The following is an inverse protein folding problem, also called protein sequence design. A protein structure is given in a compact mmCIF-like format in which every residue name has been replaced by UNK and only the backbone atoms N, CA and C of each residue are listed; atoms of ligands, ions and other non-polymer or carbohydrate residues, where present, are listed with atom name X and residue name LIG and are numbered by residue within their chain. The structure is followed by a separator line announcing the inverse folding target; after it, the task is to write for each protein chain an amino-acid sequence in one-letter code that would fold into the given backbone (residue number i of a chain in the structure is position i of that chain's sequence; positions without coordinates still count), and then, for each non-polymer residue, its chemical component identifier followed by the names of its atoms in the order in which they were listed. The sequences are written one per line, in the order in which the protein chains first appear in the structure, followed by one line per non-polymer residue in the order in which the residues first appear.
data_IF_858069474573
#
_entry.id   IF_858069474573
#
_cell.length_a   1.000
_cell.length_b   1.000
_cell.length_c   1.000
_cell.angle_alpha   90.00
_cell.angle_beta   90.00
_cell.angle_gamma   90.00
#
_symmetry.space_group_name_H-M   'P 1'
#
loop_
_entity.id
_entity.type
_entity.pdbx_description
1 polymer ?
#
# COMPACT_ATOMS: atom_id res chain seq x y z
N UNK A 1 34.92 9.07 -35.56
CA UNK A 1 35.19 7.57 -36.10
C UNK A 1 35.27 6.99 -34.15
N UNK A 2 34.71 6.22 -34.05
CA UNK A 2 34.24 4.74 -34.42
C UNK A 2 32.33 4.86 -34.72
N UNK A 3 32.53 4.58 -35.38
CA UNK A 3 30.98 4.12 -36.18
C UNK A 3 30.61 2.76 -36.42
N UNK A 4 30.38 1.81 -34.89
CA UNK A 4 30.22 0.74 -34.62
C UNK A 4 28.51 0.56 -35.75
N UNK A 5 28.96 -0.41 -36.58
CA UNK A 5 27.50 -0.76 -37.78
C UNK A 5 26.44 -1.03 -37.27
N UNK A 6 25.36 0.21 -37.34
CA UNK A 6 24.11 -0.52 -37.26
C UNK A 6 23.95 -1.97 -37.55
N UNK A 7 24.58 -2.68 -38.49
CA UNK A 7 24.67 -3.61 -39.17
C UNK A 7 24.66 -4.95 -38.25
N UNK A 8 25.45 -4.75 -36.94
CA UNK A 8 25.71 -6.10 -36.23
C UNK A 8 24.76 -5.72 -35.31
N UNK A 9 23.84 -5.46 -35.31
CA UNK A 9 22.78 -5.49 -34.34
C UNK A 9 21.23 -6.44 -34.70
N UNK A 10 21.86 -6.70 -36.02
CA UNK A 10 20.70 -7.41 -36.34
C UNK A 10 20.82 -8.63 -36.12
N UNK A 11 21.56 -9.35 -35.59
CA UNK A 11 21.81 -10.60 -34.91
C UNK A 11 20.88 -11.35 -33.96
N UNK A 12 19.79 -10.80 -33.16
CA UNK A 12 18.73 -11.05 -32.23
C UNK A 12 17.63 -10.58 -32.37
N UNK A 13 16.95 -10.54 -33.31
CA UNK A 13 15.51 -9.23 -33.55
C UNK A 13 14.54 -10.41 -32.74
N UNK A 14 14.60 -11.55 -31.96
CA UNK A 14 13.23 -11.96 -31.68
C UNK A 14 13.08 -11.35 -29.41
N UNK A 15 14.49 -11.48 -28.98
CA UNK A 15 14.41 -10.74 -27.55
C UNK A 15 14.16 -9.55 -27.42
N UNK A 16 14.61 -8.63 -28.58
CA UNK A 16 14.38 -7.25 -28.49
C UNK A 16 13.05 -6.49 -29.04
N UNK A 17 11.91 -7.90 -29.58
CA UNK A 17 10.73 -7.04 -29.84
C UNK A 17 9.99 -6.73 -29.23
N UNK A 18 10.10 -8.05 -27.82
CA UNK A 18 9.56 -7.87 -26.87
C UNK A 18 9.34 -6.46 -25.63
N UNK A 19 10.27 -5.57 -25.86
CA UNK A 19 10.92 -4.59 -25.18
C UNK A 19 10.40 -3.05 -26.17
N UNK A 20 10.50 -3.29 -27.46
CA UNK A 20 9.70 -2.68 -28.70
C UNK A 20 8.31 -2.50 -28.47
N UNK A 21 7.92 -3.87 -28.19
CA UNK A 21 6.14 -3.60 -28.15
C UNK A 21 5.64 -3.10 -26.71
N UNK A 22 6.71 -3.17 -25.72
CA UNK A 22 5.72 -2.58 -24.30
C UNK A 22 6.24 -1.92 -24.39
N UNK A 23 7.79 -0.56 -24.98
CA UNK A 23 7.98 0.73 -24.87
C UNK A 23 7.15 1.62 -25.96
N UNK A 24 6.55 1.05 -27.15
CA UNK A 24 5.66 1.53 -27.73
C UNK A 24 4.38 2.12 -27.51
N UNK A 25 3.74 1.26 -26.24
CA UNK A 25 2.73 1.70 -25.55
C UNK A 25 2.66 2.62 -24.33
N UNK A 26 4.23 2.76 -24.41
CA UNK A 26 4.17 4.17 -23.31
C UNK A 26 4.95 5.58 -23.28
N UNK A 27 3.62 6.14 -23.15
CA UNK A 27 3.78 7.75 -23.34
C UNK A 27 4.93 8.12 -22.62
N UNK A 28 5.57 8.95 -22.80
CA UNK A 28 6.61 9.40 -21.94
C UNK A 28 6.97 10.84 -22.08
N UNK A 29 5.89 11.65 -23.08
CA UNK A 29 5.46 13.08 -23.73
C UNK A 29 5.82 14.17 -22.58
N UNK A 30 5.04 13.53 -21.48
CA UNK A 30 5.56 13.86 -20.16
C UNK A 30 6.51 14.50 -19.75
N UNK A 31 7.67 13.64 -19.44
CA UNK A 31 9.00 13.93 -19.05
C UNK A 31 9.62 14.73 -20.43
N UNK A 32 9.47 16.17 -19.77
CA UNK A 32 10.46 17.30 -20.55
C UNK A 32 11.82 16.86 -20.69
N UNK A 33 12.61 17.25 -22.27
CA UNK A 33 13.73 17.50 -22.18
C UNK A 33 14.61 18.74 -20.77
N UNK A 34 15.63 18.54 -20.24
CA UNK A 34 16.11 19.16 -19.53
C UNK A 34 17.54 19.64 -20.47
N UNK A 35 17.69 20.66 -21.24
CA UNK A 35 19.00 20.96 -21.75
C UNK A 35 19.14 21.85 -21.56
N UNK A 36 19.99 21.54 -20.89
CA UNK A 36 21.46 22.90 -20.20
C UNK A 36 22.31 23.98 -21.95
N UNK A 37 22.16 24.86 -21.63
CA UNK A 37 22.58 25.99 -22.08
C UNK A 37 24.40 25.76 -22.49
N UNK A 38 25.25 25.59 -21.50
CA UNK A 38 26.30 24.77 -21.92
C UNK A 38 26.67 23.46 -21.10
N UNK A 39 27.86 23.18 -21.64
CA UNK A 39 28.52 21.76 -21.37
C UNK A 39 27.77 20.54 -22.08
N UNK A 40 28.38 19.15 -21.61
CA UNK A 40 27.80 17.97 -21.99
C UNK A 40 26.35 17.77 -22.04
N UNK A 41 25.87 17.67 -23.15
CA UNK A 41 24.37 17.18 -23.45
C UNK A 41 24.17 15.76 -22.25
N UNK A 42 23.01 15.76 -21.10
CA UNK A 42 22.52 14.72 -20.66
C UNK A 42 21.98 14.02 -21.27
N UNK A 43 21.94 12.77 -20.53
CA UNK A 43 21.09 11.69 -21.15
C UNK A 43 19.90 12.12 -21.42
N UNK A 44 18.95 11.66 -22.16
CA UNK A 44 17.78 11.96 -22.38
C UNK A 44 16.76 11.19 -21.51
N UNK A 45 16.28 12.06 -20.35
CA UNK A 45 15.38 11.64 -19.68
C UNK A 45 14.73 10.84 -19.43
N UNK A 46 13.48 10.45 -21.05
CA UNK A 46 13.14 9.70 -21.33
C UNK A 46 13.40 7.88 -21.38
N UNK A 47 14.73 8.29 -22.16
CA UNK A 47 15.58 7.13 -22.43
C UNK A 47 16.04 6.15 -20.91
N UNK A 48 16.59 7.53 -19.90
CA UNK A 48 16.52 6.86 -18.19
C UNK A 48 15.62 6.07 -17.84
N UNK A 49 14.05 6.62 -17.91
CA UNK A 49 13.01 6.62 -17.34
C UNK A 49 12.59 4.59 -18.33
N UNK A 50 12.95 4.60 -19.64
CA UNK A 50 12.90 3.12 -20.29
C UNK A 50 13.92 2.33 -19.53
N UNK A 51 15.35 2.55 -19.28
CA UNK A 51 16.14 1.80 -18.64
C UNK A 51 15.50 1.35 -17.44
N UNK A 52 14.76 2.04 -16.30
CA UNK A 52 14.52 2.22 -15.53
C UNK A 52 13.43 0.99 -15.36
N UNK A 53 12.36 1.15 -16.13
CA UNK A 53 11.56 0.18 -16.68
C UNK A 53 11.99 -1.14 -16.78
N UNK A 54 12.91 -1.18 -18.02
CA UNK A 54 13.97 -2.47 -17.96
C UNK A 54 14.68 -3.25 -16.83
N UNK A 55 15.16 -2.42 -16.41
CA UNK A 55 15.48 -3.25 -14.89
C UNK A 55 14.38 -3.34 -14.21
N UNK A 56 13.01 -2.86 -13.71
CA UNK A 56 11.95 -3.72 -13.50
C UNK A 56 11.69 -5.22 -14.71
N UNK A 57 11.86 -5.05 -15.22
CA UNK A 57 11.55 -6.33 -16.43
C UNK A 57 12.30 -7.53 -16.74
N UNK A 58 13.52 -6.90 -16.43
CA UNK A 58 14.43 -8.04 -16.14
C UNK A 58 14.54 -8.44 -14.81
N UNK A 59 13.92 -7.88 -14.34
CA UNK A 59 14.27 -8.32 -11.91
C UNK A 59 15.93 -7.84 -11.41
N UNK A 60 16.40 -6.52 -12.25
CA UNK A 60 17.69 -6.50 -11.98
C UNK A 60 17.31 -5.83 -10.49
N UNK A 61 18.42 -6.04 -9.60
CA UNK A 61 18.06 -5.43 -8.53
C UNK A 61 18.22 -3.98 -7.88
N UNK A 62 20.10 -4.34 -8.32
CA UNK A 62 21.03 -2.51 -8.02
C UNK A 62 20.53 -1.69 -9.12
N UNK A 63 21.01 -0.30 -9.49
CA UNK A 63 21.49 0.40 -9.93
C UNK A 63 22.77 0.07 -10.83
N UNK A 64 23.31 -0.18 -9.90
CA UNK A 64 25.19 -0.71 -10.02
C UNK A 64 24.76 -1.41 -11.59
N UNK A 65 24.29 -2.75 -11.23
CA UNK A 65 24.04 -4.02 -12.37
C UNK A 65 22.98 -3.67 -13.29
N UNK A 66 22.24 -2.47 -13.20
CA UNK A 66 21.68 -1.89 -14.72
C UNK A 66 22.77 -1.20 -15.60
N UNK A 67 23.37 -0.44 -14.47
CA UNK A 67 24.30 0.48 -15.24
C UNK A 67 25.65 -0.53 -16.46
N UNK A 68 26.16 -1.59 -15.29
CA UNK A 68 26.64 -3.19 -15.55
C UNK A 68 26.27 -3.66 -17.23
N UNK A 69 24.91 -4.23 -16.93
CA UNK A 69 24.29 -4.67 -18.17
C UNK A 69 24.38 -3.51 -19.21
N UNK A 70 23.97 -2.52 -18.97
CA UNK A 70 23.57 -2.01 -20.57
C UNK A 70 25.29 -1.37 -20.80
N UNK A 71 26.23 -1.68 -20.45
CA UNK A 71 27.49 -1.69 -20.93
C UNK A 71 27.95 -2.99 -21.45
N UNK A 72 27.61 -3.94 -21.00
CA UNK A 72 28.02 -5.56 -21.78
C UNK A 72 26.82 -6.01 -22.87
N UNK A 73 25.71 -5.39 -22.71
CA UNK A 73 24.19 -5.64 -23.85
C UNK A 73 24.57 -4.11 -24.54
N UNK A 74 25.34 -4.00 -25.31
CA UNK A 74 24.98 -2.53 -26.27
C UNK A 74 23.67 -2.28 -27.23
N UNK A 75 23.22 -3.72 -27.24
CA UNK A 75 21.79 -3.89 -28.36
C UNK A 75 20.56 -3.59 -27.28
N UNK A 76 20.86 -4.27 -25.96
CA UNK A 76 19.89 -3.40 -25.23
C UNK A 76 19.46 -2.22 -25.16
N UNK A 77 20.89 -1.45 -24.69
CA UNK A 77 20.86 0.06 -24.80
C UNK A 77 20.16 0.64 -25.76
N UNK A 78 20.85 0.16 -27.11
CA UNK A 78 20.22 0.90 -28.41
C UNK A 78 19.22 1.00 -28.50
N UNK A 79 17.75 -0.02 -28.08
CA UNK A 79 16.70 -0.43 -28.15
C UNK A 79 16.00 0.68 -26.91
N UNK A 80 16.54 0.29 -25.75
CA UNK A 80 16.28 1.98 -25.52
C UNK A 80 15.69 3.18 -25.47
N UNK A 81 17.08 3.24 -26.42
CA UNK A 81 17.21 4.60 -26.78
C UNK A 81 18.55 5.49 -26.25
N UNK A 82 19.72 4.76 -26.18
CA UNK A 82 21.63 5.11 -25.95
C UNK A 82 21.94 5.23 -27.22
N UNK A 83 21.87 5.97 -27.39
CA UNK A 83 23.02 6.41 -29.04
C UNK A 83 24.29 6.65 -28.90
N UNK A 84 25.08 6.44 -27.17
CA UNK A 84 26.36 6.34 -26.81
C UNK A 84 26.89 5.22 -25.61
N UNK A 85 27.78 6.00 -25.02
CA UNK A 85 27.94 5.24 -23.89
C UNK A 85 27.06 5.31 -23.00
N UNK A 86 26.05 4.08 -22.12
CA UNK A 86 25.33 4.07 -21.55
C UNK A 86 25.87 5.02 -20.15
N UNK A 87 24.61 5.09 -19.11
CA UNK A 87 24.55 5.89 -18.32
C UNK A 87 25.35 5.25 -17.27
N UNK A 88 25.99 6.13 -15.89
CA UNK A 88 26.52 6.03 -15.32
C UNK A 88 25.09 5.18 -13.94
N UNK A 89 25.68 4.67 -12.79
CA UNK A 89 24.55 4.26 -11.77
C UNK A 89 24.22 5.78 -11.10
N UNK A 90 24.95 6.96 -11.01
CA UNK A 90 24.50 8.39 -10.59
C UNK A 90 23.55 8.91 -11.62
N UNK A 91 23.21 9.03 -12.98
CA UNK A 91 22.67 9.33 -13.58
C UNK A 91 21.01 8.69 -13.93
N UNK A 92 21.12 7.65 -12.89
CA UNK A 92 19.64 7.15 -12.62
C UNK A 92 19.13 7.20 -11.22
N UNK A 93 20.21 7.42 -10.40
CA UNK A 93 19.80 7.75 -9.29
C UNK A 93 19.34 8.96 -9.11
N UNK A 94 20.29 10.46 -9.95
CA UNK A 94 19.65 11.68 -9.91
C UNK A 94 18.52 12.11 -10.64
N UNK A 95 17.82 11.10 -11.52
CA UNK A 95 16.53 10.78 -12.17
C UNK A 95 15.67 10.78 -10.95
N UNK A 96 15.91 9.75 -10.53
CA UNK A 96 15.06 9.27 -9.45
C UNK A 96 15.04 10.34 -8.29
N UNK A 97 15.48 11.06 -7.61
CA UNK A 97 15.83 12.26 -6.82
C UNK A 97 15.25 13.66 -7.47
N UNK A 98 15.39 13.48 -8.64
CA UNK A 98 14.63 15.05 -9.27
C UNK A 98 14.02 15.42 -10.25
N UNK A 99 13.04 14.24 -10.44
CA UNK A 99 11.78 13.89 -11.28
C UNK A 99 10.89 14.06 -10.27
N UNK A 100 10.16 14.70 -10.60
CA UNK A 100 8.71 14.98 -9.55
C UNK A 100 8.05 13.85 -9.82
N UNK A 101 7.56 13.22 -9.05
CA UNK A 101 6.33 12.61 -9.17
C UNK A 101 5.42 12.45 -8.93
N UNK A 102 4.48 13.47 -9.76
CA UNK A 102 3.59 13.55 -10.46
C UNK A 102 3.20 13.67 -11.72
N UNK A 103 4.80 13.62 -12.48
CA UNK A 103 4.93 13.37 -13.60
C UNK A 103 4.55 11.80 -14.32
N UNK A 104 5.13 11.03 -13.24
CA UNK A 104 5.15 9.37 -12.92
C UNK A 104 4.15 9.11 -12.85
N UNK A 105 3.53 9.59 -12.21
CA UNK A 105 1.60 9.73 -11.47
C UNK A 105 0.97 10.06 -12.98
N UNK A 106 0.80 10.59 -13.69
CA UNK A 106 0.19 11.21 -14.98
C UNK A 106 0.24 10.22 -15.80
N UNK A 107 1.52 9.54 -15.91
CA UNK A 107 1.96 8.36 -16.83
C UNK A 107 0.96 6.92 -16.48
N UNK A 108 1.16 6.62 -15.42
CA UNK A 108 0.63 5.58 -14.84
C UNK A 108 -1.25 6.00 -15.29
N UNK A 109 -1.24 7.23 -14.53
CA UNK A 109 -2.90 7.31 -14.94
C UNK A 109 -2.95 7.26 -16.06
N UNK A 110 -2.47 8.03 -17.51
CA UNK A 110 -2.58 7.54 -18.66
C UNK A 110 -3.11 5.92 -18.96
N UNK A 111 -1.82 4.86 -18.47
CA UNK A 111 -1.92 3.70 -18.76
C UNK A 111 -3.31 3.10 -18.21
N UNK A 112 -3.95 3.44 -16.97
CA UNK A 112 -4.70 2.99 -16.50
C UNK A 112 -6.10 3.02 -17.28
N UNK A 113 -6.33 4.80 -18.05
CA UNK A 113 -7.22 4.88 -19.11
C UNK A 113 -7.37 4.37 -19.98
N UNK A 114 -6.09 3.94 -20.56
CA UNK A 114 -6.01 2.68 -22.26
C UNK A 114 -6.26 1.34 -21.17
N UNK A 115 -6.14 1.03 -20.43
CA UNK A 115 -6.76 -0.65 -19.91
C UNK A 115 -8.40 -0.64 -19.30
N UNK A 116 -9.03 0.79 -19.04
CA UNK A 116 -10.31 0.89 -18.84
C UNK A 116 -10.79 1.14 -20.21
N UNK A 117 -10.36 1.40 -21.11
CA UNK A 117 -10.65 1.40 -22.89
C UNK A 117 -11.12 -0.01 -23.54
N UNK A 118 -9.92 -0.75 -22.85
CA UNK A 118 -9.43 -1.84 -23.33
C UNK A 118 -10.30 -3.27 -22.63
N UNK A 119 -11.65 -2.75 -21.66
CA UNK A 119 -12.10 -3.25 -20.86
C UNK A 119 -11.58 -4.22 -19.97
N UNK A 120 -9.93 -4.51 -19.81
CA UNK A 120 -9.17 -5.09 -18.58
C UNK A 120 -9.11 -4.82 -17.62
N UNK A 121 -9.37 -3.40 -17.34
CA UNK A 121 -9.96 -2.75 -15.86
C UNK A 121 -11.38 -2.79 -15.62
N UNK A 122 -12.06 -3.59 -14.69
CA UNK A 122 -13.27 -3.20 -14.71
C UNK A 122 -13.65 -2.00 -13.61
N UNK A 123 -12.87 -1.78 -12.47
CA UNK A 123 -13.08 -1.54 -11.43
C UNK A 123 -14.26 -1.72 -10.66
N UNK A 124 -14.87 -2.91 -11.07
CA UNK A 124 -16.06 -3.39 -9.89
C UNK A 124 -15.65 -3.99 -8.79
N UNK A 125 -14.70 -4.41 -8.17
CA UNK A 125 -14.64 -4.81 -6.84
C UNK A 125 -12.75 -3.81 -6.80
N UNK A 126 -12.85 -3.44 -5.56
CA UNK A 126 -11.49 -2.65 -5.23
C UNK A 126 -11.01 -2.72 -4.01
N UNK A 127 -9.95 -3.58 -4.16
CA UNK A 127 -9.47 -3.54 -2.73
C UNK A 127 -8.16 -2.82 -2.73
N UNK A 128 -8.41 -2.27 -1.17
CA UNK A 128 -7.08 -1.49 -0.83
C UNK A 128 -6.38 -2.23 -0.02
N UNK A 129 -4.85 -1.91 0.42
CA UNK A 129 -3.64 -2.59 1.36
C UNK A 129 -2.30 -1.96 0.62
N UNK A 130 -1.97 -2.34 1.79
CA UNK A 130 -0.59 -1.47 1.97
C UNK A 130 0.76 -2.41 2.11
N UNK A 131 1.62 -1.95 1.47
CA UNK A 131 3.06 -2.77 1.75
C UNK A 131 3.95 -1.99 2.34
N UNK A 132 4.78 -2.57 3.13
CA UNK A 132 6.17 -1.83 3.51
C UNK A 132 7.57 -1.69 2.55
N UNK A 133 8.24 -0.75 2.50
CA UNK A 133 9.18 -0.11 1.89
C UNK A 133 10.51 0.16 2.54
N UNK A 134 11.42 -0.63 3.03
CA UNK A 134 12.23 -0.53 4.19
C UNK A 134 13.43 0.26 3.36
N UNK A 135 13.48 0.86 4.04
CA UNK A 135 14.56 2.12 3.59
C UNK A 135 16.25 1.68 3.94
N UNK A 136 17.08 1.71 3.37
CA UNK A 136 18.56 1.58 3.37
C UNK A 136 19.15 2.23 4.41
N UNK A 137 18.69 1.21 5.58
CA UNK A 137 19.96 2.62 6.60
C UNK A 137 20.36 1.41 7.70
N UNK A 138 21.00 1.79 8.25
CA UNK A 138 22.03 0.75 9.47
C UNK A 138 21.23 0.18 10.37
N UNK A 139 20.25 1.09 10.63
CA UNK A 139 19.05 0.62 11.91
C UNK A 139 17.69 -0.57 11.50
N UNK A 140 17.96 -0.79 9.86
CA UNK A 140 17.37 -1.67 9.69
C UNK A 140 18.08 -3.11 9.34
N UNK A 141 19.52 -3.39 9.84
CA UNK A 141 20.42 -4.35 9.60
C UNK A 141 20.35 -4.94 11.02
N UNK A 142 20.16 -6.45 10.89
CA UNK A 142 19.82 -7.10 12.16
C UNK A 142 21.41 -7.09 12.47
N UNK A 143 22.08 -7.58 11.55
CA UNK A 143 23.63 -7.62 12.37
C UNK A 143 24.48 -6.41 12.97
N UNK A 144 23.80 -5.12 13.21
CA UNK A 144 24.26 -3.81 13.15
C UNK A 144 23.61 -3.78 14.82
N UNK A 145 24.66 -3.76 15.54
CA UNK A 145 23.79 -2.87 17.10
C UNK A 145 23.83 -1.10 16.85
N UNK A 146 23.08 -0.68 16.88
CA UNK A 146 22.49 0.55 17.41
C UNK A 146 21.94 1.18 18.88
N UNK A 147 22.36 1.68 19.43
CA UNK A 147 21.29 1.61 20.74
C UNK A 147 20.48 2.44 20.53
N UNK A 148 18.97 2.33 21.01
CA UNK A 148 17.47 3.23 20.68
C UNK A 148 17.26 3.20 19.31
N UNK A 149 17.78 1.70 18.79
CA UNK A 149 17.55 1.49 17.09
C UNK A 149 16.14 1.42 16.51
N UNK A 150 15.08 1.07 17.34
CA UNK A 150 13.63 1.84 16.92
C UNK A 150 12.94 2.84 17.99
N UNK A 151 13.76 3.98 18.30
CA UNK A 151 12.97 5.07 19.05
C UNK A 151 12.65 5.86 17.91
N UNK A 152 11.39 6.70 18.13
CA UNK A 152 10.85 7.15 17.27
C UNK A 152 11.10 8.61 17.24
N UNK A 153 11.76 9.04 18.36
CA UNK A 153 12.52 10.34 18.45
C UNK A 153 13.82 10.27 17.60
N UNK A 154 14.47 9.29 17.72
CA UNK A 154 15.88 9.19 16.78
C UNK A 154 15.67 8.60 15.48
N UNK A 155 15.60 10.00 14.44
CA UNK A 155 15.34 9.50 13.06
C UNK A 155 16.90 8.86 12.52
N UNK A 156 16.69 8.34 11.60
CA UNK A 156 18.06 7.54 10.72
C UNK A 156 18.83 8.54 10.03
N UNK A 157 20.18 8.99 10.01
CA UNK A 157 20.90 10.17 9.35
C UNK A 157 20.61 9.34 7.85
N UNK A 158 20.88 8.26 7.53
CA UNK A 158 21.17 7.66 6.42
C UNK A 158 19.79 7.80 5.62
N UNK A 159 18.76 8.18 6.03
CA UNK A 159 17.58 8.96 5.37
C UNK A 159 16.32 9.36 5.57
N UNK A 160 16.52 10.55 6.20
CA UNK A 160 15.63 11.11 7.51
C UNK A 160 14.34 11.69 7.26
N UNK A 161 14.00 11.36 6.01
CA UNK A 161 12.26 10.81 5.42
C UNK A 161 11.73 9.95 6.16
N UNK A 162 12.42 8.61 6.45
CA UNK A 162 11.91 7.25 7.29
C UNK A 162 11.92 7.81 8.42
N UNK A 163 10.19 6.96 8.62
CA UNK A 163 9.63 6.98 9.77
C UNK A 163 9.63 5.93 10.25
N UNK A 164 9.16 5.32 11.75
CA UNK A 164 9.18 4.19 12.61
C UNK A 164 7.82 3.59 11.72
N UNK A 165 7.90 1.98 10.86
CA UNK A 165 6.85 1.47 10.94
C UNK A 165 6.41 -0.24 11.78
N UNK A 166 5.23 -0.50 11.49
CA UNK A 166 5.12 -2.02 12.35
C UNK A 166 4.61 -2.96 10.63
N UNK A 167 5.31 -4.25 10.65
CA UNK A 167 4.63 -4.83 10.07
C UNK A 167 4.76 -6.57 10.98
N UNK A 168 3.80 -7.42 10.24
CA UNK A 168 3.29 -8.38 10.94
C UNK A 168 4.23 -9.42 9.71
N UNK A 169 5.06 -10.54 10.36
CA UNK A 169 5.14 -11.47 10.11
C UNK A 169 4.53 -12.85 10.31
N UNK A 170 4.04 -13.77 9.67
CA UNK A 170 3.18 -15.06 9.42
C UNK A 170 4.84 -15.85 9.19
N UNK A 171 4.79 -17.28 9.80
CA UNK A 171 5.37 -18.50 9.71
C UNK A 171 5.79 -18.55 8.58
N UNK A 172 6.82 -18.79 7.47
CA UNK A 172 6.90 -19.58 6.75
C UNK A 172 7.05 -21.10 6.88
N UNK A 173 6.39 -22.07 5.93
CA UNK A 173 6.60 -23.32 5.71
C UNK A 173 7.61 -23.20 4.77
N UNK A 174 8.25 -24.19 5.29
CA UNK A 174 10.21 -24.61 4.81
C UNK A 174 10.11 -24.33 3.33
N UNK A 175 9.35 -24.13 2.06
CA UNK A 175 9.70 -23.75 0.44
C UNK A 175 9.10 -22.53 0.15
N UNK A 176 10.13 -21.84 0.18
CA UNK A 176 10.81 -20.93 -0.79
C UNK A 176 11.37 -19.88 -0.75
N UNK A 177 12.13 -19.31 -1.44
CA UNK A 177 13.37 -18.26 -1.14
C UNK A 177 13.34 -17.12 -1.22
N UNK A 178 13.05 -16.64 -0.01
CA UNK A 178 12.08 -15.27 0.30
C UNK A 178 13.34 -14.75 1.12
N UNK A 179 14.52 -14.06 0.35
CA UNK A 179 15.79 -13.43 0.91
C UNK A 179 14.87 -12.07 1.28
N UNK A 180 14.14 -11.67 1.55
CA UNK A 180 12.72 -10.75 2.26
C UNK A 180 13.01 -10.73 3.96
N UNK A 181 12.84 -11.74 4.39
CA UNK A 181 12.51 -12.12 5.82
C UNK A 181 14.13 -12.65 6.80
N UNK A 182 15.21 -13.28 5.89
CA UNK A 182 16.13 -13.70 6.83
C UNK A 182 16.54 -12.83 7.12
N UNK A 183 16.86 -11.50 6.90
CA UNK A 183 17.31 -10.22 7.33
C UNK A 183 16.31 -9.85 9.09
N UNK A 184 15.66 -10.43 9.12
CA UNK A 184 14.88 -10.40 10.67
C UNK A 184 14.98 -11.38 11.33
N UNK A 185 15.69 -12.57 11.28
CA UNK A 185 16.20 -13.85 11.91
C UNK A 185 16.74 -13.22 13.03
N UNK A 186 16.64 -13.20 14.29
CA UNK A 186 18.26 -13.37 15.15
C UNK A 186 18.32 -14.62 15.18
N UNK A 187 19.76 -14.70 15.55
CA UNK A 187 20.61 -16.36 15.18
C UNK A 187 19.91 -17.27 16.36
N UNK A 188 19.57 -16.52 17.80
CA UNK A 188 19.56 -17.11 18.58
C UNK A 188 18.13 -17.77 19.66
N UNK A 189 17.12 -17.33 18.77
CA UNK A 189 15.77 -17.72 19.77
C UNK A 189 14.55 -19.09 18.75
N UNK A 190 14.84 -20.08 19.70
CA UNK A 190 14.02 -21.27 19.78
C UNK A 190 12.86 -21.30 19.19
N UNK A 191 12.24 -21.08 17.85
CA UNK A 191 10.78 -21.22 17.64
C UNK A 191 9.94 -22.17 18.13
N UNK A 192 8.70 -20.98 19.40
CA UNK A 192 7.45 -21.59 19.97
C UNK A 192 6.85 -20.74 19.58
N UNK A 193 5.66 -20.80 18.67
CA UNK A 193 4.35 -19.54 18.58
C UNK A 193 4.93 -18.21 17.71
N UNK A 194 3.68 -18.54 16.98
CA UNK A 194 2.65 -17.64 15.80
C UNK A 194 3.06 -16.11 16.16
N UNK A 195 2.91 -15.59 14.78
CA UNK A 195 3.12 -13.97 14.16
C UNK A 195 3.53 -12.78 15.07
N UNK A 196 5.23 -13.05 14.49
CA UNK A 196 6.42 -11.85 15.33
C UNK A 196 5.90 -9.94 14.42
N UNK A 197 5.91 -9.13 15.40
CA UNK A 197 5.57 -7.92 14.60
C UNK A 197 6.98 -7.45 14.64
N UNK A 198 7.19 -6.94 13.69
CA UNK A 198 9.06 -6.26 13.05
C UNK A 198 8.80 -4.67 12.59
N UNK A 199 9.66 -4.39 14.07
CA UNK A 199 9.90 -2.29 13.92
C UNK A 199 10.73 -2.53 12.59
N UNK A 200 10.29 -1.42 11.75
CA UNK A 200 11.32 -1.19 10.64
C UNK A 200 11.37 0.70 10.20
N UNK A 201 12.39 1.01 9.84
CA UNK A 201 12.12 2.41 9.49
C UNK A 201 12.22 2.35 8.22
N UNK A 202 11.01 3.16 7.60
CA UNK A 202 10.75 3.61 6.20
C UNK A 202 9.37 4.30 5.71
N UNK A 203 9.35 3.24 4.64
CA UNK A 203 7.81 4.32 3.70
C UNK A 203 6.69 2.70 4.04
N UNK A 204 5.52 3.54 3.24
CA UNK A 204 4.84 2.27 2.91
C UNK A 204 4.16 2.92 1.53
N UNK A 205 3.99 1.84 0.98
CA UNK A 205 3.23 1.77 -0.73
C UNK A 205 2.35 1.60 -0.39
N UNK A 206 1.14 2.58 -0.56
CA UNK A 206 -0.64 2.47 -0.15
C UNK A 206 -1.16 2.01 -2.18
N UNK A 207 -1.70 1.19 -1.79
CA UNK A 207 -2.34 0.53 -3.20
C UNK A 207 -3.66 0.09 -3.34
N UNK A 208 -4.54 0.83 -4.48
CA UNK A 208 -5.96 -0.20 -4.90
C UNK A 208 -5.59 -0.40 -5.92
N UNK A 209 -6.24 -2.16 -5.93
CA UNK A 209 -6.52 -2.91 -6.85
C UNK A 209 -7.58 -3.21 -7.47
N UNK A 210 -7.82 -3.01 -8.63
CA UNK A 210 -8.65 -3.92 -9.02
C UNK A 210 -8.78 -5.58 -8.90
N UNK A 211 -9.90 -5.82 -7.89
CA UNK A 211 -9.36 -7.66 -7.47
C UNK A 211 -9.44 -8.61 -9.14
N UNK A 212 -10.40 -8.21 -9.80
CA UNK A 212 -10.48 -8.83 -10.92
C UNK A 212 -9.50 -9.12 -11.88
N UNK A 213 -9.06 -8.48 -12.29
CA UNK A 213 -7.56 -7.78 -12.90
C UNK A 213 -6.33 -8.00 -11.98
N UNK A 214 -6.32 -7.84 -10.78
CA UNK A 214 -5.46 -7.77 -10.13
C UNK A 214 -4.61 -6.85 -10.56
N UNK A 215 -4.35 -5.44 -11.45
CA UNK A 215 -3.90 -4.18 -11.75
C UNK A 215 -4.06 -3.47 -10.91
N UNK A 216 -3.21 -2.46 -10.26
CA UNK A 216 -3.49 -1.15 -9.31
C UNK A 216 -3.82 -0.25 -10.40
N UNK A 217 -4.78 0.49 -9.52
CA UNK A 217 -5.36 1.97 -9.75
C UNK A 217 -5.12 2.61 -9.29
N UNK A 218 -4.59 2.65 -8.70
CA UNK A 218 -4.08 3.68 -7.50
C UNK A 218 -2.82 3.56 -6.05
N UNK A 219 -1.61 4.50 -6.13
CA UNK A 219 -0.40 4.07 -5.61
C UNK A 219 -0.17 5.61 -4.85
N UNK A 220 0.39 4.96 -3.49
CA UNK A 220 0.70 6.44 -3.04
C UNK A 220 1.89 6.13 -2.06
N UNK A 221 2.92 6.50 -2.21
CA UNK A 221 4.37 6.30 -1.07
C UNK A 221 4.17 7.20 -0.31
N UNK A 222 4.03 6.87 0.89
CA UNK A 222 3.81 8.13 2.39
C UNK A 222 4.98 7.51 3.44
N UNK A 223 5.50 8.02 4.37
CA UNK A 223 6.45 7.49 5.19
C UNK A 223 5.27 6.43 6.21
N UNK A 224 6.53 5.54 7.02
CA UNK A 224 5.59 4.15 7.74
C UNK A 224 5.17 4.70 8.48
N UNK A 225 4.87 5.35 9.06
CA UNK A 225 4.11 6.17 10.66
C UNK A 225 2.93 6.46 9.92
N UNK A 226 2.49 6.85 8.71
CA UNK A 226 1.34 7.16 8.45
C UNK A 226 0.26 5.69 7.95
N UNK A 227 -0.69 5.94 9.25
CA UNK A 227 -1.49 4.99 9.10
C UNK A 227 -2.73 5.03 7.54
N UNK A 228 -2.83 3.78 7.18
CA UNK A 228 -3.52 3.20 5.98
C UNK A 228 -5.28 4.26 5.83
N UNK A 229 -5.45 4.57 7.10
CA UNK A 229 -7.37 4.84 7.32
C UNK A 229 -7.29 6.66 7.04
N UNK A 230 -5.99 7.61 7.10
CA UNK A 230 -5.64 8.68 6.49
C UNK A 230 -5.47 8.82 5.26
N UNK A 231 -4.92 7.66 4.43
CA UNK A 231 -4.76 7.44 3.00
C UNK A 231 -6.04 7.23 2.00
N UNK A 232 -6.84 6.18 2.82
CA UNK A 232 -7.93 5.53 2.13
C UNK A 232 -9.15 6.37 1.64
N UNK A 233 -9.38 7.63 1.80
CA UNK A 233 -10.22 8.27 1.79
C UNK A 233 -9.51 9.51 0.43
N UNK A 234 -8.46 9.74 0.76
CA UNK A 234 -7.61 10.39 -0.22
C UNK A 234 -7.56 9.78 -1.66
N UNK A 235 -7.65 8.62 -1.52
CA UNK A 235 -6.95 7.38 -2.77
C UNK A 235 -8.24 7.57 -3.38
N UNK A 236 -9.80 7.27 -2.87
CA UNK A 236 -11.02 6.88 -3.05
C UNK A 236 -11.91 8.35 -4.10
N UNK A 237 -10.80 9.43 -3.71
CA UNK A 237 -11.20 10.95 -4.00
C UNK A 237 -10.65 11.24 -5.02
N UNK A 238 -9.07 10.87 -5.09
CA UNK A 238 -8.56 11.32 -6.88
C UNK A 238 -8.75 9.80 -7.62
N UNK A 239 -9.57 8.43 -7.21
CA UNK A 239 -9.81 7.54 -8.01
C UNK A 239 -11.10 8.05 -8.63
N UNK A 240 -12.16 8.41 -7.96
CA UNK A 240 -13.27 9.46 -8.20
C UNK A 240 -12.80 10.46 -9.15
N UNK A 241 -12.21 11.09 -8.92
CA UNK A 241 -11.43 12.28 -9.73
C UNK A 241 -11.21 12.37 -11.07
N UNK A 242 -10.12 10.82 -11.06
CA UNK A 242 -9.57 10.39 -12.27
C UNK A 242 -10.45 9.81 -13.22
N UNK A 243 -11.00 8.63 -12.54
CA UNK A 243 -12.33 7.73 -13.42
C UNK A 243 -13.47 7.70 -12.96
N UNK A 244 -14.05 6.97 -13.69
CA UNK A 244 -15.01 7.08 -13.85
C UNK A 244 -15.73 5.37 -13.31
N UNK A 245 -15.00 4.91 -12.17
CA UNK A 245 -15.51 3.89 -11.55
C UNK A 245 -16.47 3.59 -10.96
N UNK A 246 -17.75 2.64 -11.17
CA UNK A 246 -18.71 2.62 -10.74
C UNK A 246 -18.63 0.79 -9.45
N UNK A 247 -18.11 1.04 -8.59
CA UNK A 247 -18.06 -0.34 -7.82
C UNK A 247 -19.32 -0.95 -7.62
N UNK A 248 -19.05 -2.02 -7.63
CA UNK A 248 -20.01 -3.03 -6.51
C UNK A 248 -19.55 -3.41 -5.65
N UNK A 249 -18.42 -3.70 -4.75
CA UNK A 249 -17.70 -3.67 -3.90
C UNK A 249 -16.68 -2.94 -3.02
N UNK A 250 -16.62 -2.04 -2.13
CA UNK A 250 -14.52 -1.70 -1.79
C UNK A 250 -14.46 -2.79 -0.65
N UNK A 251 -13.31 -3.26 -0.97
CA UNK A 251 -12.70 -4.69 0.25
C UNK A 251 -11.49 -3.95 0.58
N UNK A 252 -11.47 -4.29 1.86
CA UNK A 252 -10.24 -4.18 2.89
C UNK A 252 -9.78 -4.81 3.80
N UNK A 253 -8.60 -4.91 4.23
CA UNK A 253 -8.36 -5.54 6.26
C UNK A 253 -9.07 -4.50 6.71
N UNK A 254 -9.12 -4.76 8.30
CA UNK A 254 -9.97 -4.10 9.65
C UNK A 254 -9.24 -3.28 9.98
N UNK A 255 -7.65 -2.51 9.87
CA UNK A 255 -7.21 -1.86 9.81
C UNK A 255 -7.97 -0.88 9.29
N UNK A 256 -8.61 -0.85 7.90
CA UNK A 256 -9.23 0.36 7.72
C UNK A 256 -11.01 0.50 8.05
N UNK A 257 -11.07 -0.43 9.21
CA UNK A 257 -12.54 -0.20 9.89
C UNK A 257 -12.89 1.07 10.34
N UNK A 258 -13.17 2.23 9.82
CA UNK A 258 -13.15 3.47 10.72
C UNK A 258 -14.72 4.10 9.87
N UNK A 259 -15.19 4.94 11.12
CA UNK A 259 -16.23 5.35 10.52
C UNK A 259 -16.15 6.61 9.36
N UNK A 260 -14.94 6.77 9.32
CA UNK A 260 -14.45 7.88 8.32
C UNK A 260 -14.71 7.55 6.83
N UNK A 261 -13.97 6.28 6.50
CA UNK A 261 -13.94 5.44 5.43
C UNK A 261 -15.27 4.78 5.42
N UNK A 262 -16.19 4.23 5.90
CA UNK A 262 -17.62 3.70 5.84
C UNK A 262 -18.44 4.71 5.19
N UNK A 263 -18.38 5.78 5.68
CA UNK A 263 -19.47 7.05 5.52
C UNK A 263 -18.81 7.34 4.60
N UNK A 264 -17.36 7.97 3.88
CA UNK A 264 -17.19 7.45 2.74
C UNK A 264 -17.10 6.97 1.76
N UNK A 265 -17.57 5.65 1.84
CA UNK A 265 -17.88 4.48 0.44
C UNK A 265 -19.21 4.14 0.49
N UNK A 266 -19.96 4.55 1.32
CA UNK A 266 -21.81 4.72 1.24
C UNK A 266 -22.00 5.64 1.28
N UNK A 267 -21.92 6.77 1.77
CA UNK A 267 -22.66 7.66 1.16
C UNK A 267 -22.10 8.55 -0.33
N UNK A 268 -20.49 8.30 -0.52
CA UNK A 268 -19.85 9.19 -1.56
C UNK A 268 -20.01 8.51 -2.79
N UNK A 269 -19.75 6.99 -2.62
CA UNK A 269 -19.35 6.31 -3.56
C UNK A 269 -20.53 5.25 -3.91
N UNK A 270 -22.00 5.48 -3.08
CA UNK A 270 -22.75 4.83 -2.76
C UNK A 270 -22.54 3.05 -3.17
N UNK A 271 -21.36 2.51 -2.59
CA UNK A 271 -21.53 1.38 -2.76
C UNK A 271 -21.06 0.70 -1.34
N UNK A 272 -20.94 -1.02 -1.18
CA UNK A 272 -21.02 -1.82 -0.73
C UNK A 272 -19.42 -1.78 0.07
N UNK A 273 -19.30 -1.81 1.43
CA UNK A 273 -18.15 -1.83 2.11
C UNK A 273 -17.77 -3.19 2.52
N UNK A 274 -16.48 -4.09 2.26
CA UNK A 274 -16.52 -5.16 2.31
C UNK A 274 -14.92 -5.48 3.61
N UNK A 275 -15.13 -4.88 4.33
CA UNK A 275 -14.14 -4.49 5.72
C UNK A 275 -14.66 -5.20 7.11
N UNK A 276 -13.68 -6.12 7.29
CA UNK A 276 -14.05 -6.89 8.57
C UNK A 276 -14.18 -5.71 9.74
N UNK A 277 -14.71 -6.27 10.98
CA UNK A 277 -15.04 -5.46 12.01
C UNK A 277 -13.35 -5.51 12.86
N UNK A 278 -12.88 -4.11 12.92
CA UNK A 278 -11.53 -4.23 14.14
C UNK A 278 -12.02 -4.43 15.26
N UNK A 279 -11.38 -5.84 15.97
CA UNK A 279 -12.11 -6.20 17.44
C UNK A 279 -11.32 -5.19 18.30
N UNK A 280 -9.53 -4.77 18.22
CA UNK A 280 -9.45 -3.75 18.86
C UNK A 280 -9.94 -2.15 19.15
N UNK A 281 -10.75 -2.29 18.10
CA UNK A 281 -11.93 -0.74 18.07
C UNK A 281 -13.05 -0.98 18.71
N UNK A 282 -13.59 -1.76 19.16
CA UNK A 282 -14.84 -2.74 20.40
C UNK A 282 -14.33 -2.32 21.16
N UNK A 283 -14.51 -1.53 21.95
CA UNK A 283 -15.06 -1.65 23.38
C UNK A 283 -15.90 -2.98 23.89
N UNK A 284 -16.02 -3.75 24.87
CA UNK A 284 -16.71 -4.88 25.01
C UNK A 284 -18.03 -4.42 24.91
N UNK A 285 -18.76 -5.53 24.74
CA UNK A 285 -20.01 -5.66 23.90
C UNK A 285 -21.11 -4.82 24.70
N UNK A 286 -21.27 -3.77 24.40
CA UNK A 286 -22.00 -2.40 24.88
C UNK A 286 -23.79 -3.27 25.32
N UNK A 287 -24.30 -3.86 26.03
CA UNK A 287 -25.38 -3.40 26.30
C UNK A 287 -26.36 -2.49 26.49
N UNK A 288 -27.31 -2.84 25.77
CA UNK A 288 -28.47 -1.08 26.10
C UNK A 288 -29.58 -1.84 26.17
N UNK A 289 -30.51 -1.30 27.19
CA UNK A 289 -31.64 -1.79 27.40
C UNK A 289 -32.77 -1.22 26.26
N UNK A 290 -34.03 -1.19 26.61
CA UNK A 290 -35.51 -1.42 25.28
C UNK A 290 -35.44 0.36 25.52
N UNK A 291 -35.09 0.88 26.15
CA UNK A 291 -35.24 2.40 26.64
C UNK A 291 -33.63 2.82 25.85
N UNK A 292 -32.73 2.39 25.53
CA UNK A 292 -31.79 2.81 24.69
C UNK A 292 -30.61 3.51 25.69
N UNK A 293 -30.81 3.13 27.32
CA UNK A 293 -30.12 3.51 28.13
C UNK A 293 -28.97 2.40 28.38
N UNK A 294 -27.30 2.51 28.34
CA UNK A 294 -26.32 1.58 28.55
C UNK A 294 -26.67 1.16 30.28
N UNK A 295 -26.08 -0.50 29.85
CA UNK A 295 -26.01 -1.39 30.90
C UNK A 295 -24.85 -1.26 31.43
N UNK A 296 -24.30 -1.05 32.91
CA UNK A 296 -23.13 -1.62 33.48
C UNK A 296 -22.49 -2.79 33.08
N UNK A 297 -21.77 -3.56 33.83
CA UNK A 297 -21.06 -4.58 34.35
C UNK A 297 -21.66 -5.66 35.20
N UNK A 298 -22.58 -4.87 35.50
CA UNK A 298 -23.06 -5.49 37.06
C UNK A 298 -24.89 -5.73 36.22
N UNK A 299 -24.88 -5.51 35.28
CA UNK A 299 -26.31 -5.65 34.71
C UNK A 299 -27.59 -4.65 35.20
N UNK A 300 -27.59 -3.39 35.68
CA UNK A 300 -27.62 -2.66 35.86
C UNK A 300 -27.50 -1.14 34.84
N UNK A 301 -29.30 -0.93 34.58
CA UNK A 301 -29.20 0.34 33.43
C UNK A 301 -28.58 1.57 34.44
N UNK A 302 -27.60 2.26 33.95
CA UNK A 302 -27.06 3.19 33.73
C UNK A 302 -27.63 4.57 33.83
N UNK A 303 -27.59 5.63 34.90
CA UNK A 303 -28.14 6.95 35.13
C UNK A 303 -27.89 7.70 33.68
N UNK A 304 -28.56 8.60 32.92
CA UNK A 304 -28.20 9.26 31.86
C UNK A 304 -27.84 10.32 32.69
N UNK A 305 -26.45 10.94 32.29
CA UNK A 305 -26.15 12.00 33.26
C UNK A 305 -26.15 13.96 32.00
N UNK A 306 -26.18 13.36 30.93
CA UNK A 306 -26.00 14.57 29.62
C UNK A 306 -25.34 14.01 29.10
N UNK A 307 -25.09 15.49 27.90
CA UNK A 307 -24.34 15.06 26.71
C UNK A 307 -23.32 15.97 26.78
N UNK A 308 -22.18 16.17 25.81
CA UNK A 308 -21.19 16.97 26.42
C UNK A 308 -20.42 16.84 24.55
N UNK A 309 -19.69 18.07 24.65
CA UNK A 309 -18.91 18.18 23.00
C UNK A 309 -17.52 17.69 23.57
N UNK A 310 -16.93 16.55 22.89
CA UNK A 310 -15.49 16.29 23.19
C UNK A 310 -14.38 15.89 22.14
N UNK A 311 -13.59 16.92 22.00
CA UNK A 311 -12.74 16.95 20.42
C UNK A 311 -13.85 17.06 19.55
N UNK A 312 -14.63 17.42 19.32
CA UNK A 312 -15.39 17.80 17.94
C UNK A 312 -16.31 16.20 18.17
N UNK A 313 -16.27 15.71 18.88
CA UNK A 313 -17.66 14.29 18.79
C UNK A 313 -18.63 14.64 20.09
N UNK A 314 -19.71 14.57 19.90
CA UNK A 314 -20.74 14.66 20.70
C UNK A 314 -20.69 13.00 22.03
N UNK A 315 -20.90 13.25 23.13
CA UNK A 315 -21.17 11.62 23.99
C UNK A 315 -21.78 12.18 24.92
N UNK A 316 -22.55 11.10 25.29
CA UNK A 316 -23.56 11.18 26.23
C UNK A 316 -22.79 10.28 27.20
N UNK A 317 -22.70 11.02 28.65
CA UNK A 317 -22.38 10.56 29.83
C UNK A 317 -23.31 9.67 30.13
N UNK A 318 -23.25 8.24 30.96
CA UNK A 318 -23.91 7.62 31.37
C UNK A 318 -23.15 7.34 33.06
N UNK A 319 -23.46 7.17 34.36
CA UNK A 319 -22.98 7.14 35.49
C UNK A 319 -23.97 5.90 36.40
N UNK A 320 -23.22 5.75 37.42
CA UNK A 320 -23.62 4.70 37.91
C UNK A 320 -25.09 5.35 39.08
N UNK A 321 -26.32 4.36 38.64
CA UNK A 321 -27.68 4.41 39.35
C UNK A 321 -27.17 4.51 40.94
N UNK A 322 -26.34 3.37 41.73
CA UNK A 322 -26.29 3.49 43.15
C UNK A 322 -25.91 5.06 43.35
N UNK A 323 -25.07 5.29 42.65
CA UNK A 323 -23.94 6.69 43.50
C UNK A 323 -25.01 7.90 42.82
N UNK A 324 -25.53 7.94 41.66
CA UNK A 324 -26.72 9.12 41.64
C UNK A 324 -27.84 9.21 41.35
N UNK A 325 -28.71 8.04 41.81
CA UNK A 325 -30.31 7.73 42.52
C UNK A 325 -30.26 7.60 43.98
N UNK A 326 -30.82 8.27 44.82
CA UNK A 326 -30.39 8.11 46.17
C UNK A 326 -31.98 6.90 46.63
N UNK A 327 -32.99 6.81 45.65
CA UNK A 327 -34.20 5.42 45.98
C UNK A 327 -33.07 4.35 45.34
N UNK A 328 -32.09 3.98 44.08
CA UNK A 328 -31.30 3.21 43.87
C UNK A 328 -30.53 2.75 44.37
N UNK A 329 -29.83 3.36 45.36
CA UNK A 329 -28.98 3.17 46.47
C UNK A 329 -29.22 2.89 47.56
N UNK A 330 -30.40 3.11 48.31
CA UNK A 330 -31.07 2.94 49.03
C UNK A 330 -31.73 1.07 49.00
N UNK A 331 -32.02 0.96 48.04
CA UNK A 331 -32.46 -0.64 47.53
C UNK A 331 -31.15 -1.55 47.31
N UNK A 332 -30.04 -1.11 46.65
CA UNK A 332 -29.22 -1.87 47.10
C UNK A 332 -28.13 -1.55 47.91
N UNK A 333 -28.00 -1.41 49.07
CA UNK A 333 -27.65 -0.90 50.37
C UNK A 333 -26.33 -0.28 50.32
N UNK A 334 -26.73 0.91 49.65
CA UNK A 334 -25.42 1.56 49.15
C UNK A 334 -24.20 0.74 48.55
N UNK A 335 -23.94 -0.40 47.99
CA UNK A 335 -22.46 -0.91 47.67
C UNK A 335 -23.33 -1.43 46.25
N UNK A 336 -21.74 -1.69 45.26
CA UNK A 336 -21.89 -2.24 44.22
C UNK A 336 -21.55 -3.87 44.40
N UNK A 337 -22.74 -4.57 43.67
CA UNK A 337 -22.38 -6.48 44.01
C UNK A 337 -21.49 -6.31 43.14
N UNK A 338 -20.85 -5.94 42.33
CA UNK A 338 -19.81 -6.05 41.90
C UNK A 338 -17.73 -5.78 42.13
N UNK A 339 -18.52 -5.20 43.46
CA UNK A 339 -17.34 -4.25 44.04
C UNK A 339 -16.48 -3.72 43.00
N UNK A 340 -16.94 -3.01 42.40
CA UNK A 340 -16.04 -2.59 41.03
C UNK A 340 -15.11 -1.35 42.04
N UNK A 341 -13.67 -1.17 41.29
CA UNK A 341 -12.82 -0.31 41.64
C UNK A 341 -12.91 1.14 41.94
N UNK A 342 -13.79 1.29 40.41
CA UNK A 342 -14.39 2.80 40.57
C UNK A 342 -15.37 3.32 41.39
N UNK A 343 -16.22 2.35 42.25
CA UNK A 343 -17.50 3.01 42.86
C UNK A 343 -17.02 3.50 44.30
N UNK A 344 -15.92 3.11 44.69
CA UNK A 344 -15.30 4.66 46.13
C UNK A 344 -14.49 5.75 45.64
N UNK A 345 -15.09 5.72 44.26
CA UNK A 345 -14.54 6.80 43.83
C UNK A 345 -15.66 7.64 42.93
N UNK A 346 -16.94 7.39 43.67
CA UNK A 346 -18.16 8.24 42.98
C UNK A 346 -18.81 7.19 42.00
N UNK A 347 -18.39 5.83 41.70
CA UNK A 347 -19.61 4.98 40.96
C UNK A 347 -18.62 5.13 39.47
N UNK A 348 -19.33 3.65 39.11
CA UNK A 348 -18.96 3.29 37.16
C UNK A 348 -19.36 4.68 36.20
N UNK A 349 -18.87 4.84 35.52
CA UNK A 349 -19.33 5.76 34.35
C UNK A 349 -19.08 5.39 33.42
N UNK A 350 -19.19 5.25 31.89
CA UNK A 350 -19.75 5.20 30.69
C UNK A 350 -19.84 6.45 29.49
N UNK A 351 -19.39 6.55 28.36
CA UNK A 351 -19.36 7.08 27.38
C UNK A 351 -20.23 6.70 25.97
N UNK A 352 -21.16 7.28 25.90
CA UNK A 352 -21.67 6.73 24.28
C UNK A 352 -21.71 7.41 23.29
N UNK A 353 -21.11 7.72 22.09
CA UNK A 353 -21.30 8.78 21.04
C UNK A 353 -22.36 8.52 20.55
N UNK A 354 -23.15 9.97 20.07
CA UNK A 354 -24.40 9.80 19.59
C UNK A 354 -24.49 10.66 18.67
N UNK A 355 -23.02 11.10 17.79
CA UNK A 355 -23.25 12.20 16.89
C UNK A 355 -22.60 11.45 15.47
N UNK A 356 -22.43 10.22 15.30
CA UNK A 356 -22.23 8.99 14.70
C UNK A 356 -23.13 8.04 15.05
N UNK A 357 -24.17 8.10 13.31
CA UNK A 357 -24.39 7.29 12.53
C UNK A 357 -23.19 6.01 12.59
N UNK A 358 -23.89 5.03 13.50
CA UNK A 358 -22.28 3.87 13.37
C UNK A 358 -22.75 2.97 12.35
N UNK A 359 -21.74 3.55 11.24
CA UNK A 359 -22.26 2.85 10.34
C UNK A 359 -21.38 1.14 10.24
N UNK A 360 -21.08 1.15 11.63
CA UNK A 360 -20.70 -0.81 11.63
C UNK A 360 -22.20 -1.13 11.71
N UNK A 361 -23.13 -0.75 12.34
CA UNK A 361 -24.33 -1.20 12.48
C UNK A 361 -25.45 -1.95 11.79
N UNK A 362 -24.67 -0.92 10.63
CA UNK A 362 -25.62 -1.24 9.05
C UNK A 362 -24.01 -1.61 8.19
N UNK A 363 -23.36 -2.50 8.85
CA UNK A 363 -22.35 -3.12 8.09
C UNK A 363 -22.86 -4.39 7.19
N UNK A 364 -22.45 -5.01 6.34
CA UNK A 364 -22.84 -6.52 6.01
C UNK A 364 -22.11 -7.14 7.58
N UNK A 365 -22.64 -8.20 7.69
CA UNK A 365 -22.24 -8.78 8.34
C UNK A 365 -21.24 -9.51 8.59
N UNK A 366 -19.74 -9.79 8.56
CA UNK A 366 -18.60 -10.75 8.12
C UNK A 366 -19.31 -11.79 8.35
N UNK A 367 -20.03 -12.18 8.94
CA UNK A 367 -20.03 -13.97 8.69
C UNK A 367 -20.90 -14.15 8.03
N UNK A 368 -21.89 -13.71 7.31
CA UNK A 368 -22.50 -14.31 6.36
C UNK A 368 -21.85 -14.85 4.83
N UNK A 369 -22.56 -15.50 4.21
CA UNK A 369 -22.40 -16.13 3.09
C UNK A 369 -21.92 -15.21 2.22
N UNK A 370 -22.46 -14.13 1.69
CA UNK A 370 -22.32 -13.07 0.93
C UNK A 370 -20.93 -11.82 1.09
N UNK A 371 -20.82 -11.51 2.39
CA UNK A 371 -19.98 -11.30 3.08
C UNK A 371 -18.39 -12.12 2.85
N UNK A 372 -18.57 -13.17 2.78
CA UNK A 372 -17.41 -14.42 2.42
C UNK A 372 -17.18 -14.53 1.18
N UNK A 373 -17.97 -14.93 0.81
CA UNK A 373 -17.66 -15.15 -0.62
C UNK A 373 -17.06 -13.90 -1.70
N UNK A 374 -17.61 -12.61 -1.36
CA UNK A 374 -17.12 -11.43 -2.18
C UNK A 374 -15.84 -11.10 -1.43
N UNK A 375 -15.35 -11.51 -0.40
CA UNK A 375 -14.12 -11.33 0.77
C UNK A 375 -13.29 -11.51 0.47
N UNK A 376 -13.25 -13.12 -0.43
CA UNK A 376 -12.25 -13.92 -1.20
C UNK A 376 -11.79 -13.12 -2.52
N UNK A 377 -12.65 -11.61 -3.09
CA UNK A 377 -11.83 -11.63 -3.92
C UNK A 377 -10.56 -10.43 -3.75
N UNK A 378 -10.24 -10.22 -2.51
CA UNK A 378 -9.38 -9.42 -1.57
C UNK A 378 -8.06 -10.05 -2.33
N UNK A 379 -7.94 -11.47 -1.95
CA UNK A 379 -6.77 -12.44 -2.28
C UNK A 379 -6.24 -11.82 -3.71
N UNK A 380 -6.78 -10.96 -4.43
CA UNK A 380 -6.62 -10.25 -5.68
C UNK A 380 -5.42 -9.51 -5.54
N UNK A 381 -5.33 -8.81 -4.54
CA UNK A 381 -4.54 -7.38 -4.16
C UNK A 381 -3.45 -8.39 -3.45
N UNK A 382 -3.60 -9.34 -2.85
CA UNK A 382 -2.03 -10.15 -2.43
C UNK A 382 -1.33 -10.70 -3.66
N UNK A 383 -2.17 -11.47 -4.69
CA UNK A 383 -1.27 -11.77 -6.02
C UNK A 383 -1.08 -10.27 -6.42
N UNK A 384 -1.61 -9.30 -6.47
CA UNK A 384 -1.24 -8.07 -7.73
C UNK A 384 0.15 -7.63 -6.52
N UNK A 385 0.36 -7.65 -5.80
CA UNK A 385 1.59 -7.14 -4.51
C UNK A 385 2.76 -8.75 -4.63
N UNK A 386 2.48 -9.59 -4.91
CA UNK A 386 3.37 -10.42 -5.34
C UNK A 386 3.94 -10.58 -6.56
N UNK A 387 3.61 -9.93 -7.63
CA UNK A 387 3.75 -10.12 -8.40
C UNK A 387 4.57 -8.30 -8.52
N UNK A 388 4.17 -7.05 -7.90
CA UNK A 388 5.01 -6.06 -8.09
C UNK A 388 6.36 -6.23 -6.98
N UNK A 389 6.80 -7.09 -6.26
CA UNK A 389 7.57 -7.67 -5.43
C UNK A 389 9.18 -8.14 -6.29
N UNK A 390 8.34 -8.73 -7.62
CA UNK A 390 9.58 -9.38 -8.58
C UNK A 390 10.06 -7.96 -8.81
N UNK A 391 9.94 -6.96 -9.11
CA UNK A 391 10.83 -5.21 -9.57
C UNK A 391 11.50 -5.09 -8.00
N UNK A 392 11.62 -5.83 -7.38
CA UNK A 392 12.61 -5.02 -6.01
C UNK A 392 11.96 -3.77 -5.14
N UNK A 393 11.10 -3.68 -5.35
CA UNK A 393 10.17 -2.15 -4.39
C UNK A 393 10.58 -2.01 -3.50
N UNK A 394 10.33 -3.03 -2.55
CA UNK A 394 10.63 -2.82 -1.26
C UNK A 394 11.52 -2.66 -0.30
N UNK A 395 12.28 -2.85 -1.22
CA UNK A 395 14.14 -2.84 -0.38
C UNK A 395 14.85 -2.03 -1.36
N UNK A 396 14.64 -0.33 -1.58
CA UNK A 396 15.14 0.49 -2.61
C UNK A 396 16.70 0.64 -2.17
N UNK A 397 17.84 0.59 -2.56
CA UNK A 397 18.91 1.12 -2.23
C UNK A 397 19.28 2.60 -2.73
N UNK A 398 17.96 3.46 -2.42
CA UNK A 398 17.59 4.82 -2.25
C UNK A 398 17.29 5.47 -1.15
N UNK A 399 17.68 6.78 -0.94
CA UNK A 399 17.32 7.57 0.41
C UNK A 399 16.28 8.77 -0.13
N UNK A 400 15.42 9.39 0.67
CA UNK A 400 14.53 10.12 0.65
C UNK A 400 13.29 9.92 -0.29
N UNK A 401 12.21 10.21 0.53
CA UNK A 401 11.14 10.28 0.19
C UNK A 401 10.61 10.15 -1.15
N UNK A 402 10.90 11.08 -2.36
CA UNK A 402 10.64 11.10 -3.60
C UNK A 402 11.18 9.79 -4.60
N UNK A 403 12.73 10.09 -4.55
CA UNK A 403 13.25 8.68 -4.74
C UNK A 403 12.49 7.34 -4.47
N UNK A 404 12.21 7.47 -3.35
CA UNK A 404 11.41 6.00 -3.31
C UNK A 404 10.33 5.85 -3.72
N UNK A 405 8.96 6.59 -3.49
CA UNK A 405 7.95 7.09 -4.59
C UNK A 405 8.03 6.75 -5.69
N UNK A 406 9.30 7.54 -6.37
CA UNK A 406 9.29 7.61 -8.39
C UNK A 406 9.72 5.83 -8.06
N UNK A 407 10.69 5.20 -7.85
CA UNK A 407 11.10 3.52 -7.94
C UNK A 407 9.66 3.36 -7.75
N UNK A 408 8.40 3.17 -6.70
CA UNK A 408 7.20 2.65 -6.19
C UNK A 408 6.95 2.71 -7.69
N UNK A 409 6.48 4.03 -7.97
CA UNK A 409 5.70 4.03 -9.01
C UNK A 409 5.78 4.00 -10.25
N UNK A 410 7.38 3.57 -10.58
CA UNK A 410 8.20 2.91 -12.02
C UNK A 410 7.26 1.69 -11.78
N UNK A 411 7.42 0.84 -10.62
CA UNK A 411 7.40 -0.58 -10.66
C UNK A 411 5.76 -1.31 -11.30
N UNK A 412 5.00 0.40 -10.78
CA UNK A 412 3.50 0.66 -11.00
C UNK A 412 3.12 0.50 -12.65
N UNK A 413 4.00 1.47 -12.98
CA UNK A 413 4.09 1.98 -14.60
C UNK A 413 4.28 0.60 -15.23
N UNK A 414 5.64 -0.38 -14.98
CA UNK A 414 6.02 -1.52 -15.59
C UNK A 414 4.59 -2.53 -15.38
N UNK A 415 4.18 -2.75 -14.46
CA UNK A 415 3.18 -3.56 -14.63
C UNK A 415 1.92 -3.50 -15.23
N UNK A 416 1.75 -2.40 -15.31
CA UNK A 416 0.75 -1.54 -16.24
C UNK A 416 0.81 -1.46 -18.10
N UNK A 417 2.49 -1.39 -18.56
CA UNK A 417 2.69 -1.01 -19.47
C UNK A 417 2.58 -3.01 -19.84
N UNK A 418 3.02 -3.70 -18.87
CA UNK A 418 3.25 -5.60 -19.27
C UNK A 418 1.62 -5.65 -19.85
N UNK A 419 0.56 -5.17 -19.22
CA UNK A 419 -0.62 -5.40 -19.22
C UNK A 419 -1.33 -4.98 -20.34
N UNK A 420 -0.88 -3.58 -20.78
CA UNK A 420 -1.57 -2.88 -21.86
C UNK A 420 -0.64 -3.98 -23.68
N UNK A 421 0.56 -4.62 -23.77
CA UNK A 421 1.09 -4.88 -24.18
C UNK A 421 0.50 -6.30 -24.43
N UNK A 422 0.14 -6.67 -23.55
CA UNK A 422 -0.43 -8.22 -23.52
C UNK A 422 -2.40 -8.15 -24.14
N UNK A 423 -2.77 -7.44 -23.63
CA UNK A 423 -4.03 -6.53 -24.06
C UNK A 423 -4.16 -6.78 -25.61
N UNK A 424 -3.20 -5.94 -26.02
CA UNK A 424 -3.02 -5.10 -27.48
C UNK A 424 -2.50 -6.58 -27.97
N UNK A 425 -1.71 -7.51 -27.63
CA UNK A 425 -1.14 -8.50 -28.29
C UNK A 425 -2.76 -10.10 -28.38
N UNK A 426 -3.85 -9.23 -27.98
CA UNK A 426 -4.73 -10.02 -27.78
C UNK A 426 -4.62 -11.61 -27.05
N UNK A 427 -3.55 -12.07 -26.13
CA UNK A 427 -3.49 -12.76 -25.39
C UNK A 427 -3.82 -12.36 -24.12
N UNK A 428 -5.04 -12.41 -23.26
CA UNK A 428 -5.96 -12.00 -22.59
C UNK A 428 -5.44 -12.43 -21.38
N UNK A 429 -5.35 -13.89 -21.81
CA UNK A 429 -5.33 -15.03 -20.82
C UNK A 429 -3.63 -15.07 -19.39
N UNK A 430 -2.88 -14.14 -20.14
CA UNK A 430 -1.31 -14.27 -20.18
C UNK A 430 -1.58 -12.62 -18.82
N UNK A 431 -2.20 -12.26 -19.00
CA UNK A 431 -2.15 -10.26 -18.49
C UNK A 431 -1.67 -10.80 -16.79
N UNK A 432 -2.46 -12.15 -16.30
CA UNK A 432 -1.58 -12.55 -14.60
C UNK A 432 -0.48 -13.20 -14.54
N UNK A 433 0.10 -13.64 -15.46
CA UNK A 433 1.72 -14.55 -15.64
C UNK A 433 2.58 -13.66 -16.19
N UNK A 434 3.34 -12.18 -15.25
CA UNK A 434 4.40 -11.67 -15.62
C UNK A 434 5.48 -12.85 -16.18
N UNK A 435 6.10 -13.95 -14.99
CA UNK A 435 7.34 -14.19 -15.36
C UNK A 435 6.62 -15.29 -16.42
N UNK A 436 5.42 -15.83 -16.38
CA UNK A 436 5.67 -16.86 -17.30
C UNK A 436 5.73 -16.15 -19.02
N UNK A 437 4.97 -15.13 -19.42
CA UNK A 437 5.35 -14.13 -20.61
C UNK A 437 6.61 -13.68 -20.53
N UNK A 438 6.97 -13.23 -19.42
CA UNK A 438 8.63 -13.03 -19.61
C UNK A 438 9.49 -14.23 -19.94
N UNK A 439 9.38 -15.27 -19.52
CA UNK A 439 10.06 -16.71 -20.07
C UNK A 439 9.23 -17.29 -21.59
N UNK A 440 8.12 -17.24 -21.54
CA UNK A 440 8.04 -17.51 -23.05
C UNK A 440 8.27 -16.29 -23.92
N UNK A 441 8.16 -15.33 -23.92
CA UNK A 441 8.50 -13.95 -24.65
C UNK A 441 10.30 -13.52 -24.63
N UNK A 442 10.63 -14.53 -23.49
CA UNK A 442 12.22 -14.18 -23.73
C UNK A 442 12.89 -15.56 -24.49
N UNK A 443 12.00 -16.77 -24.53
CA UNK A 443 12.52 -18.06 -25.39
C UNK A 443 12.17 -18.10 -26.53
N UNK A 444 11.17 -17.04 -27.40
CA UNK A 444 10.93 -17.51 -28.86
C UNK A 444 11.58 -16.02 -29.35
#
# INVERSE_FOLDING_TARGET
MSTYPREKLLFYPAKFNLYNVIFQHLDLSLIKEQIPKTGRRPFSRRTICRALIYKNLKAIQTLSELAFELSTNLGISYVLGFDKQPPSRHRFVEFLHKVPNQLLQEIRRQQIKTLIGLSVISGKYLSIDSTPVIAWVKQNNPKMFVEGKFDKTKFPQGDPDARLGFMMLQKYTKHTKEQQLELFKPPDIKDKGNKRIICFWGYRNHVIFDSLSELPVFELTKPANVFDSKVTVLAFKELKKNFKFKPKGILGDAAHDTNAIRKYIRKTLKTKDFIPINPRATKQDIKFTKHNTRVCVAGFEMYPWGSFKDRGRTRKKFVCPITHLKRFAKKHNHQCPMNHPKFAKGGCYAYVRIDSDDYRTRSIDPKSEFFKKTYKLQSGSERGFSRLLTFYMQRPMLTGINAVANQCTLAHITILAIAIAVAKSKQKEKIRFIRGLLRDLLQK
#
